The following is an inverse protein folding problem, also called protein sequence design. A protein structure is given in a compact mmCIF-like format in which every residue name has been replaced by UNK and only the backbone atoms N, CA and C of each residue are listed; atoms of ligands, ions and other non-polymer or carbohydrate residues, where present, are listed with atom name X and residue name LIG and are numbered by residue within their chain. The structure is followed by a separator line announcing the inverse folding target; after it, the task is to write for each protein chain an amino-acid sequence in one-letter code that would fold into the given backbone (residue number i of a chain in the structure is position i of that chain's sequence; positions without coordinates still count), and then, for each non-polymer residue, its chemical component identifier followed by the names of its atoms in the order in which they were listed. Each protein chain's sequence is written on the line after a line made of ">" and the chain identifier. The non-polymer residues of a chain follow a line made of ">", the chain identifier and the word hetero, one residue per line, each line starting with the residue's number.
data_IF_967998049034
#
_entry.id   IF_967998049034
#
_cell.length_a   1.000
_cell.length_b   1.000
_cell.length_c   1.000
_cell.angle_alpha   90.00
_cell.angle_beta   90.00
_cell.angle_gamma   90.00
#
_symmetry.space_group_name_H-M   'P 1'
#
loop_
_entity.id
_entity.type
_entity.pdbx_description
1 polymer ?
#
# COMPACT_ATOMS: atom_id res chain seq x y z
N UNK A 1 15.11 14.21 5.92
CA UNK A 1 15.43 12.72 6.70
C UNK A 1 14.16 11.50 6.07
N UNK A 2 14.96 10.45 5.57
CA UNK A 2 14.37 9.15 4.93
C UNK A 2 14.17 8.65 5.96
N UNK A 3 12.82 7.98 5.97
CA UNK A 3 12.29 7.05 7.02
C UNK A 3 12.08 5.93 6.05
N UNK A 4 12.58 4.63 6.57
CA UNK A 4 11.86 3.48 6.13
C UNK A 4 10.68 3.10 6.44
N UNK A 5 10.10 2.88 5.74
CA UNK A 5 8.53 2.33 6.71
C UNK A 5 8.13 1.01 5.98
N UNK A 6 8.62 0.20 7.17
CA UNK A 6 8.45 -1.12 6.43
C UNK A 6 7.13 -1.86 7.13
N UNK A 7 6.64 -2.99 6.17
CA UNK A 7 5.78 -3.73 6.61
C UNK A 7 6.19 -5.06 6.76
N UNK A 8 5.49 -5.81 8.29
CA UNK A 8 5.85 -6.97 8.99
C UNK A 8 5.04 -7.20 9.49
N UNK A 9 4.33 -8.67 9.64
CA UNK A 9 3.67 -9.70 10.47
C UNK A 9 4.76 -9.26 11.51
N UNK A 10 3.98 -9.56 12.40
CA UNK A 10 4.74 -9.54 14.28
C UNK A 10 5.26 -10.67 14.42
N UNK A 11 5.14 -11.67 13.62
CA UNK A 11 5.66 -13.19 13.39
C UNK A 11 7.68 -12.99 12.70
N UNK A 12 7.49 -12.26 11.91
CA UNK A 12 8.93 -11.89 10.69
C UNK A 12 9.67 -11.06 12.06
N UNK A 13 9.41 -10.19 13.17
CA UNK A 13 10.57 -9.45 14.07
C UNK A 13 10.86 -10.62 14.93
N UNK A 14 9.89 -11.43 15.31
CA UNK A 14 10.47 -12.43 16.60
C UNK A 14 10.87 -13.28 16.04
N UNK A 15 11.46 -13.95 14.62
CA UNK A 15 12.08 -14.58 13.75
C UNK A 15 13.80 -14.04 14.17
N UNK A 16 13.52 -12.76 14.23
CA UNK A 16 14.83 -11.74 14.24
C UNK A 16 15.83 -11.66 15.38
N UNK A 17 14.47 -12.46 16.80
CA UNK A 17 15.31 -11.86 18.30
C UNK A 17 15.95 -13.35 18.54
N UNK A 18 17.28 -13.44 18.79
CA UNK A 18 17.57 -14.51 19.34
C UNK A 18 16.76 -15.43 20.35
N UNK A 19 16.33 -16.81 19.99
CA UNK A 19 15.35 -17.42 21.44
C UNK A 19 14.11 -17.08 21.22
N UNK A 20 13.38 -16.44 19.74
CA UNK A 20 12.19 -16.30 20.19
C UNK A 20 11.69 -18.13 18.88
N UNK A 21 10.53 -18.33 19.74
CA UNK A 21 9.71 -19.61 18.79
C UNK A 21 9.36 -19.26 17.59
N UNK A 22 9.76 -20.38 16.74
CA UNK A 22 10.13 -20.32 15.65
C UNK A 22 8.89 -21.18 14.54
N UNK A 23 7.57 -20.81 14.61
CA UNK A 23 6.55 -21.41 14.02
C UNK A 23 6.68 -22.52 13.19
N UNK A 24 6.47 -23.71 13.28
CA UNK A 24 6.14 -24.81 12.55
C UNK A 24 5.31 -25.08 11.30
N UNK A 25 6.12 -24.98 9.90
CA UNK A 25 5.08 -25.49 8.89
C UNK A 25 3.93 -26.19 8.74
N UNK A 26 3.54 -26.71 9.95
CA UNK A 26 2.31 -27.16 9.74
C UNK A 26 1.32 -26.68 10.70
N UNK A 27 1.93 -25.39 11.42
CA UNK A 27 0.55 -24.90 12.36
C UNK A 27 -0.44 -23.74 11.44
N UNK A 28 -1.11 -24.11 11.80
CA UNK A 28 -2.31 -22.82 11.24
C UNK A 28 -2.13 -21.27 10.85
N UNK A 29 -1.99 -21.07 9.80
CA UNK A 29 -2.13 -19.54 9.63
C UNK A 29 -3.27 -19.00 10.37
N UNK A 30 -3.18 -18.71 11.21
CA UNK A 30 -4.47 -17.93 12.45
C UNK A 30 -4.26 -16.85 11.65
N UNK A 31 -5.25 -15.85 10.94
CA UNK A 31 -5.36 -14.37 10.26
C UNK A 31 -5.54 -13.68 11.86
N UNK A 32 -4.57 -13.09 12.57
CA UNK A 32 -4.21 -12.43 13.50
C UNK A 32 -3.57 -11.22 13.16
N UNK A 33 -4.11 -10.17 14.11
CA UNK A 33 -4.51 -8.38 13.74
C UNK A 33 -2.96 -8.29 14.25
N UNK A 34 -2.10 -8.98 13.40
CA UNK A 34 -0.59 -8.97 14.00
C UNK A 34 0.13 -7.92 13.16
N UNK A 35 -0.37 -7.15 12.00
CA UNK A 35 0.18 -6.43 10.94
C UNK A 35 0.70 -4.91 12.00
N UNK A 36 1.82 -4.90 11.74
CA UNK A 36 2.53 -3.22 11.96
C UNK A 36 3.59 -2.66 10.94
N UNK A 37 3.13 -1.43 11.09
CA UNK A 37 4.03 -0.35 10.52
C UNK A 37 5.35 0.25 11.61
N UNK A 38 6.27 0.17 10.87
CA UNK A 38 7.09 1.14 11.63
C UNK A 38 8.13 2.08 11.19
N UNK A 39 9.06 3.30 11.95
CA UNK A 39 9.46 3.55 10.95
C UNK A 39 11.00 3.96 12.08
N UNK A 40 12.05 4.09 11.48
CA UNK A 40 13.35 4.25 11.75
C UNK A 40 14.44 5.22 11.09
N UNK A 41 15.76 5.84 11.66
CA UNK A 41 15.96 6.55 10.75
C UNK A 41 16.73 5.69 9.91
N UNK A 42 17.42 6.08 8.97
CA UNK A 42 18.15 5.50 8.09
C UNK A 42 19.24 4.70 8.04
N UNK A 43 19.62 4.98 9.09
CA UNK A 43 21.02 3.92 9.67
C UNK A 43 20.27 2.31 10.59
N UNK A 44 18.74 3.27 10.36
CA UNK A 44 18.42 1.59 11.84
C UNK A 44 17.76 1.95 12.53
N UNK A 45 18.62 3.14 13.34
CA UNK A 45 18.09 3.81 14.75
C UNK A 45 16.63 4.08 14.91
N UNK A 46 16.03 3.93 16.10
CA UNK A 46 15.19 4.56 16.61
C UNK A 46 13.98 4.08 16.08
N UNK A 47 14.01 2.87 15.97
CA UNK A 47 13.12 2.25 15.71
C UNK A 47 11.99 2.51 16.39
N UNK A 48 10.47 2.46 16.09
CA UNK A 48 9.16 3.04 16.58
C UNK A 48 8.27 2.22 16.14
N UNK A 49 7.42 1.91 16.86
CA UNK A 49 5.79 1.34 15.89
C UNK A 49 5.16 2.01 15.87
N UNK A 50 4.26 2.76 14.75
CA UNK A 50 3.60 3.84 14.58
C UNK A 50 1.92 3.23 14.22
N UNK A 51 1.54 2.48 13.36
CA UNK A 51 0.55 2.01 13.30
C UNK A 51 0.81 0.11 13.84
N UNK A 52 -0.34 -0.18 14.64
CA UNK A 52 -0.89 -1.70 14.97
C UNK A 52 -2.41 -1.63 15.57
N UNK A 53 -2.52 -3.11 14.98
CA UNK A 53 -3.94 -3.43 15.29
C UNK A 53 -4.89 -3.44 14.31
N UNK A 54 -6.08 -4.07 13.94
CA UNK A 54 -6.47 -3.86 12.94
C UNK A 54 -6.23 -4.44 11.15
N UNK A 55 -4.94 -4.34 11.27
CA UNK A 55 -3.87 -4.26 10.48
C UNK A 55 -3.16 -6.13 10.37
N UNK A 56 -3.79 -6.71 8.99
CA UNK A 56 -3.53 -8.13 9.46
C UNK A 56 -2.60 -8.93 8.50
N UNK A 57 -2.42 -8.65 6.71
CA UNK A 57 -1.76 -8.48 6.14
C UNK A 57 -0.82 -7.23 5.22
N UNK A 58 -0.59 -6.24 5.72
CA UNK A 58 -0.25 -5.12 5.30
C UNK A 58 0.73 -5.37 3.53
N UNK A 59 0.90 -4.95 2.95
CA UNK A 59 1.26 -5.47 1.75
C UNK A 59 2.43 -4.36 1.53
N UNK A 60 1.98 -3.05 0.98
CA UNK A 60 2.25 -2.25 0.36
C UNK A 60 2.17 -0.78 1.01
N UNK A 61 3.34 0.02 1.09
CA UNK A 61 3.28 1.57 1.66
C UNK A 61 3.83 2.51 0.65
N UNK A 62 3.78 3.78 1.16
CA UNK A 62 3.83 4.82 0.10
C UNK A 62 3.77 6.07 1.14
N UNK A 63 4.61 7.14 1.23
CA UNK A 63 4.99 8.53 1.79
C UNK A 63 4.45 9.67 1.07
N UNK A 64 3.86 10.33 1.90
CA UNK A 64 3.42 11.61 1.25
C UNK A 64 3.69 13.14 1.98
N UNK A 65 5.49 13.20 1.56
CA UNK A 65 5.53 13.91 2.58
C UNK A 65 5.42 15.63 2.88
N UNK A 66 4.67 15.82 1.22
CA UNK A 66 4.40 17.19 1.72
C UNK A 66 2.82 17.72 2.32
N UNK A 67 2.14 16.87 2.81
CA UNK A 67 1.25 16.97 3.55
C UNK A 67 1.50 15.74 5.10
N UNK A 68 2.45 15.33 5.21
CA UNK A 68 3.11 14.86 6.52
C UNK A 68 2.19 13.50 6.81
N UNK A 69 1.63 12.58 5.75
CA UNK A 69 1.01 11.41 5.86
C UNK A 69 2.06 10.29 5.39
N UNK A 70 1.70 8.78 5.53
CA UNK A 70 1.90 7.78 4.87
C UNK A 70 -0.08 6.89 4.71
N UNK A 71 0.74 6.23 3.59
CA UNK A 71 -0.33 5.46 2.81
C UNK A 71 0.16 4.00 2.80
N UNK A 72 -1.17 3.21 3.07
CA UNK A 72 -0.47 1.67 3.24
C UNK A 72 -1.77 0.93 3.32
N UNK A 73 -1.33 -0.42 2.29
CA UNK A 73 -2.54 -1.48 1.96
C UNK A 73 -2.47 -2.62 2.85
N UNK A 74 -3.54 -3.12 3.18
CA UNK A 74 -3.43 -4.14 3.68
C UNK A 74 -4.71 -5.16 2.81
N UNK A 75 -3.86 -6.63 2.99
CA UNK A 75 -4.55 -7.92 1.90
C UNK A 75 -5.01 -8.88 2.77
N UNK A 76 -5.26 -8.99 3.87
CA UNK A 76 -5.75 -9.78 4.55
C UNK A 76 -7.35 -9.94 4.39
N UNK A 77 -8.00 -10.85 5.72
CA UNK A 77 -9.35 -10.68 5.00
C UNK A 77 -10.38 -9.29 4.66
N UNK A 78 -10.32 -8.45 5.30
CA UNK A 78 -10.82 -7.23 5.27
C UNK A 78 -9.74 -6.25 4.42
N UNK A 79 -9.53 -6.52 3.28
CA UNK A 79 -8.25 -5.68 2.40
C UNK A 79 -8.64 -4.15 2.45
N UNK A 80 -7.66 -3.26 2.38
CA UNK A 80 -8.41 -2.17 2.52
C UNK A 80 -6.49 -1.39 2.01
N UNK A 81 -7.12 -0.01 1.66
CA UNK A 81 -5.78 1.18 2.15
C UNK A 81 -6.24 1.76 2.90
N UNK A 82 -5.26 2.37 3.42
CA UNK A 82 -5.37 3.31 4.78
C UNK A 82 -4.23 4.25 4.84
N UNK A 83 -4.60 5.93 5.34
CA UNK A 83 -3.63 6.64 5.41
C UNK A 83 -3.70 6.90 6.92
N UNK A 84 -2.66 7.21 7.26
CA UNK A 84 -2.32 8.33 8.79
C UNK A 84 -0.86 8.91 8.53
N UNK A 85 -1.34 10.12 9.24
CA UNK A 85 0.14 10.91 9.57
C UNK A 85 1.08 10.09 9.60
N UNK A 86 2.23 10.61 9.81
CA UNK A 86 3.42 10.04 9.91
C UNK A 86 4.22 9.57 11.55
N UNK A 87 3.20 9.77 12.59
CA UNK A 87 3.27 9.20 13.81
C UNK A 87 2.38 8.46 13.91
N UNK A 88 1.78 8.32 13.31
CA UNK A 88 0.32 6.97 13.63
C UNK A 88 -0.87 7.72 13.68
N UNK A 89 -1.13 9.04 13.97
CA UNK A 89 -2.64 9.11 14.21
C UNK A 89 -2.94 9.68 12.76
N UNK A 90 -4.60 9.74 13.46
CA UNK A 90 -4.98 10.35 12.17
C UNK A 90 -5.41 9.58 11.16
N UNK A 91 -5.76 8.23 11.47
CA UNK A 91 -5.77 6.69 10.69
C UNK A 91 -7.15 6.66 10.01
N UNK A 92 -7.20 6.99 8.73
CA UNK A 92 -8.25 6.49 7.77
C UNK A 92 -8.42 5.53 7.11
N UNK A 93 -9.56 4.91 6.42
CA UNK A 93 -9.39 4.20 5.64
C UNK A 93 -10.34 4.67 4.47
N UNK A 94 -9.20 5.10 3.26
CA UNK A 94 -9.46 5.63 2.02
C UNK A 94 -9.74 4.62 0.83
N UNK A 95 -9.88 3.37 0.74
CA UNK A 95 -10.56 2.33 0.05
C UNK A 95 -11.02 1.15 1.14
N UNK A 96 -11.73 0.68 0.62
CA UNK A 96 -12.57 -0.74 1.39
C UNK A 96 -13.31 -1.51 0.50
N UNK A 97 -13.64 -0.86 -0.55
CA UNK A 97 -14.39 -1.76 -1.15
C UNK A 97 -13.87 -2.14 -2.99
N UNK A 98 -13.51 -3.51 -3.25
CA UNK A 98 -13.04 -3.58 -4.63
C UNK A 98 -11.82 -3.77 -4.64
N UNK A 99 -11.06 -3.90 -4.03
CA UNK A 99 -9.57 -4.38 -2.95
C UNK A 99 -9.76 -5.63 -2.57
N UNK A 100 -8.87 -6.47 -2.82
CA UNK A 100 -8.78 -7.56 -2.77
C UNK A 100 -7.18 -8.22 -2.61
N UNK A 101 -6.02 -7.99 -2.94
CA UNK A 101 -4.65 -8.37 -2.86
C UNK A 101 -3.61 -7.44 -3.24
N UNK A 102 -3.66 -6.07 -2.80
CA UNK A 102 -3.03 -5.01 -3.39
C UNK A 102 -1.41 -5.69 -3.04
N UNK A 103 -0.72 -5.35 -4.19
CA UNK A 103 0.65 -5.75 -4.00
C UNK A 103 1.64 -4.84 -4.33
N UNK A 104 1.58 -3.60 -4.51
CA UNK A 104 2.91 -2.27 -5.25
C UNK A 104 1.61 -1.12 -4.82
N UNK A 105 2.26 -0.33 -4.80
CA UNK A 105 1.79 1.21 -4.39
C UNK A 105 3.23 2.29 -4.71
N UNK A 106 2.28 2.94 -6.13
CA UNK A 106 3.58 4.14 -6.16
C UNK A 106 2.54 6.20 -5.89
N UNK A 107 3.50 6.36 -5.96
CA UNK A 107 2.71 8.30 -5.14
C UNK A 107 2.69 9.03 -6.22
N UNK A 108 2.26 9.94 -6.95
CA UNK A 108 2.33 11.16 -7.79
C UNK A 108 2.35 12.28 -7.03
N UNK A 109 3.29 12.98 -6.62
CA UNK A 109 3.35 14.17 -5.90
C UNK A 109 2.90 15.43 -6.56
N UNK A 110 3.45 15.52 -7.73
CA UNK A 110 3.19 16.56 -9.36
C UNK A 110 1.49 16.22 -9.51
N UNK A 111 0.71 15.55 -9.07
CA UNK A 111 -0.50 15.28 -9.29
C UNK A 111 -1.21 15.26 -7.63
N UNK A 112 -0.88 16.29 -7.04
CA UNK A 112 -1.66 16.24 -5.52
C UNK A 112 -1.99 14.88 -4.58
N UNK A 113 -0.56 14.37 -4.79
CA UNK A 113 -0.10 13.06 -3.94
C UNK A 113 -1.32 11.64 -4.27
N UNK A 114 -1.85 11.56 -5.58
CA UNK A 114 -2.65 10.43 -6.01
C UNK A 114 -1.70 9.64 -5.79
N UNK A 115 -2.47 8.27 -5.46
CA UNK A 115 -1.64 7.09 -4.74
C UNK A 115 -2.63 6.24 -6.40
N UNK A 116 -1.37 5.37 -6.36
CA UNK A 116 -1.74 4.22 -7.45
C UNK A 116 -0.91 2.56 -7.19
N UNK A 117 -2.27 2.15 -7.30
CA UNK A 117 -1.92 0.52 -6.36
C UNK A 117 -2.14 -0.37 -7.71
N UNK A 118 -1.38 -1.63 -8.02
CA UNK A 118 -1.57 -3.04 -8.33
C UNK A 118 -2.05 -3.67 -7.46
N UNK A 119 -3.20 -4.09 -8.20
CA UNK A 119 -3.98 -5.56 -7.26
C UNK A 119 -4.19 -6.49 -8.48
N UNK A 120 -3.59 -7.36 -8.05
CA UNK A 120 -3.36 -9.20 -8.89
C UNK A 120 -4.32 -10.13 -8.87
N UNK A 121 -5.42 -9.91 -7.93
CA UNK A 121 -6.52 -10.33 -7.37
C UNK A 121 -7.73 -10.05 -8.66
N UNK A 122 -7.72 -8.54 -8.69
CA UNK A 122 -8.23 -8.01 -9.89
C UNK A 122 -8.68 -7.58 -11.14
N UNK A 123 -6.96 -7.92 -11.67
CA UNK A 123 -6.11 -7.77 -12.65
C UNK A 123 -5.96 -6.62 -13.44
N UNK A 124 -5.49 -5.33 -11.99
CA UNK A 124 -6.33 -4.15 -12.52
C UNK A 124 -4.65 -3.14 -11.36
N UNK A 125 -4.62 -1.94 -12.41
CA UNK A 125 -3.83 -1.04 -11.40
C UNK A 125 -5.02 0.17 -11.28
N UNK A 126 -5.20 0.40 -10.27
CA UNK A 126 -6.19 1.92 -9.92
C UNK A 126 -5.59 2.56 -9.07
N UNK A 127 -6.25 3.81 -9.57
CA UNK A 127 -5.59 5.08 -8.53
C UNK A 127 -6.80 6.04 -7.43
N UNK A 128 -6.56 6.86 -6.64
CA UNK A 128 -7.31 7.45 -5.89
C UNK A 128 -6.46 8.56 -5.40
N UNK A 129 -7.33 9.91 -5.61
CA UNK A 129 -6.37 10.79 -4.85
C UNK A 129 -7.05 10.89 -2.93
N UNK A 130 -5.91 10.67 -2.50
CA UNK A 130 -6.10 10.36 -0.11
C UNK A 130 -6.95 11.17 -0.02
N UNK A 131 -7.06 12.54 -0.07
CA UNK A 131 -7.35 13.71 0.37
C UNK A 131 -9.06 13.68 0.39
N UNK A 132 -9.59 12.64 -0.34
CA UNK A 132 -10.99 12.37 -0.76
C UNK A 132 -11.75 12.97 0.29
N UNK A 133 -11.78 12.95 1.45
CA UNK A 133 -12.52 13.00 2.23
C UNK A 133 -13.07 14.48 3.24
N UNK A 134 -12.18 15.90 2.88
CA UNK A 134 -12.28 16.72 2.85
C UNK A 134 -13.35 18.17 2.07
N UNK A 135 -14.42 17.17 1.76
CA UNK A 135 -15.83 17.97 1.02
C UNK A 135 -16.75 17.17 1.77
N UNK A 136 -17.40 17.82 3.07
CA UNK A 136 -18.25 17.47 3.40
C UNK A 136 -19.68 18.32 2.70
N UNK A 137 -20.76 17.09 3.43
CA UNK A 137 -21.68 16.86 2.67
C UNK A 137 -22.15 16.51 1.13
N UNK A 138 -21.60 16.29 -0.06
CA UNK A 138 -22.18 15.77 -1.35
C UNK A 138 -21.08 14.86 -1.98
N UNK A 139 -20.10 14.47 -1.41
CA UNK A 139 -19.32 13.48 -2.43
C UNK A 139 -19.17 12.13 -2.41
N UNK A 140 -20.54 11.38 -2.36
CA UNK A 140 -20.85 10.26 -2.57
C UNK A 140 -19.82 8.98 -3.19
N UNK A 141 -18.74 9.88 -4.00
CA UNK A 141 -17.88 8.70 -4.77
C UNK A 141 -16.00 9.58 -4.87
N UNK A 142 -15.31 8.38 -3.94
CA UNK A 142 -14.28 8.56 -4.07
C UNK A 142 -13.35 8.63 -5.35
N UNK A 143 -12.14 9.78 -5.43
CA UNK A 143 -11.94 10.10 -6.97
C UNK A 143 -11.03 8.75 -7.44
N UNK A 144 -11.92 7.63 -7.79
CA UNK A 144 -10.86 6.20 -8.01
C UNK A 144 -11.27 5.96 -9.24
N UNK A 145 -9.90 5.42 -9.51
CA UNK A 145 -10.18 5.51 -11.13
C UNK A 145 -8.91 4.45 -11.72
N UNK A 146 -9.54 3.34 -12.39
CA UNK A 146 -9.15 2.20 -13.37
C UNK A 146 -8.25 2.90 -14.38
N UNK A 147 -6.97 2.40 -14.19
CA UNK A 147 -5.89 3.41 -14.99
C UNK A 147 -5.57 1.90 -16.13
N UNK A 148 -5.28 0.86 -15.46
CA UNK A 148 -4.90 -0.13 -15.98
C UNK A 148 -5.80 -1.69 -15.72
N UNK A 149 -6.14 -2.32 -16.70
CA UNK A 149 -6.63 -3.69 -16.90
C UNK A 149 -5.79 -4.52 -17.09
N UNK A 150 -4.71 -5.80 -16.95
CA UNK A 150 -3.77 -6.35 -17.37
C UNK A 150 -4.28 -7.95 -17.13
N UNK A 151 -4.59 -8.55 -18.07
CA UNK A 151 -4.98 -10.11 -17.79
C UNK A 151 -3.44 -10.75 -17.04
N UNK A 152 -2.44 -10.15 -17.79
CA UNK A 152 -1.45 -11.02 -17.10
C UNK A 152 -0.94 -10.97 -15.80
N UNK A 153 -1.56 -9.93 -14.73
CA UNK A 153 -1.62 -9.74 -13.66
C UNK A 153 -0.40 -8.76 -13.01
N UNK A 154 -1.05 -7.47 -12.98
CA UNK A 154 0.12 -6.48 -12.96
C UNK A 154 0.30 -7.27 -11.37
N UNK A 155 1.69 -6.84 -10.46
CA UNK A 155 2.42 -7.01 -9.49
C UNK A 155 3.05 -5.68 -8.99
N UNK A 156 4.00 -4.86 -9.68
CA UNK A 156 4.73 -4.17 -9.44
C UNK A 156 4.55 -2.70 -10.00
N UNK A 157 4.44 -1.42 -9.09
CA UNK A 157 4.11 -0.25 -10.08
C UNK A 157 4.80 0.84 -9.88
N UNK A 158 5.20 1.46 -10.65
CA UNK A 158 5.87 2.51 -10.29
C UNK A 158 5.31 4.04 -11.34
N UNK A 159 5.46 5.51 -10.67
CA UNK A 159 4.82 6.67 -12.12
C UNK A 159 6.28 7.19 -11.83
N UNK A 160 5.87 8.00 -12.96
CA UNK A 160 7.07 8.95 -13.60
C UNK A 160 6.59 10.03 -14.36
N UNK A 161 6.56 11.35 -14.38
CA UNK A 161 5.84 11.95 -15.27
C UNK A 161 4.42 11.82 -15.49
N UNK A 162 4.36 11.54 -17.03
CA UNK A 162 2.87 11.41 -17.40
C UNK A 162 2.75 9.72 -17.61
N UNK A 163 3.71 9.03 -16.89
CA UNK A 163 3.66 7.37 -17.65
C UNK A 163 3.69 6.59 -15.99
N UNK A 164 2.63 5.69 -16.25
CA UNK A 164 2.44 4.58 -15.37
C UNK A 164 3.51 3.54 -16.07
N UNK A 165 3.93 2.63 -14.89
CA UNK A 165 4.95 1.53 -15.41
C UNK A 165 4.99 0.65 -14.33
N UNK A 166 4.51 -0.46 -15.14
CA UNK A 166 4.31 -2.13 -14.16
C UNK A 166 4.73 -3.30 -15.04
N UNK A 167 5.15 -4.03 -14.13
CA UNK A 167 5.36 -5.26 -14.00
C UNK A 167 4.22 -6.67 -14.19
N UNK A 168 3.99 -7.17 -14.90
CA UNK A 168 3.37 -8.48 -15.38
C UNK A 168 4.28 -9.70 -14.53
N UNK A 169 3.07 -10.19 -13.98
CA UNK A 169 3.61 -11.40 -13.06
C UNK A 169 3.47 -12.77 -13.92
N UNK A 170 2.70 -13.07 -14.65
CA UNK A 170 2.65 -13.88 -15.91
C UNK A 170 3.63 -13.80 -16.98
N UNK A 171 3.59 -12.37 -17.47
CA UNK A 171 4.43 -12.09 -19.00
C UNK A 171 5.88 -11.89 -18.27
N UNK A 172 6.16 -11.38 -16.99
CA UNK A 172 7.54 -11.17 -16.93
C UNK A 172 8.21 -9.81 -17.31
N UNK A 173 6.79 -9.21 -18.07
CA UNK A 173 7.45 -7.74 -18.85
C UNK A 173 7.12 -6.82 -18.12
N UNK A 174 7.69 -5.89 -18.47
CA UNK A 174 7.64 -4.32 -18.15
C UNK A 174 6.59 -3.55 -19.34
N UNK A 175 5.91 -3.22 -18.73
CA UNK A 175 4.67 -2.36 -19.52
C UNK A 175 5.01 -0.64 -19.21
N UNK A 176 4.81 0.22 -19.78
CA UNK A 176 4.43 1.30 -19.88
C UNK A 176 2.91 2.52 -20.55
N UNK A 177 2.05 2.84 -19.81
CA UNK A 177 1.18 3.43 -20.87
C UNK A 177 1.21 4.96 -20.22
N UNK A 178 0.57 6.40 -20.99
CA UNK A 178 0.14 7.03 -20.55
C UNK A 178 -0.82 7.24 -19.20
N UNK A 179 -0.88 7.56 -18.04
CA UNK A 179 -1.45 7.39 -17.65
C UNK A 179 -3.12 8.17 -17.67
N UNK A 180 -3.01 9.30 -18.16
CA UNK A 180 -4.15 10.05 -18.51
C UNK A 180 -4.87 9.34 -20.26
N UNK A 181 -4.53 8.42 -20.43
CA UNK A 181 -5.28 7.57 -21.47
C UNK A 181 -5.10 8.57 -23.11
N UNK A 182 -3.90 8.91 -23.34
CA UNK A 182 -3.84 9.67 -24.02
C UNK A 182 -3.04 8.71 -25.43
N UNK A 183 -3.36 8.61 -26.69
CA UNK A 183 -2.46 8.17 -27.34
C UNK A 183 -2.91 6.73 -27.90
N UNK A 184 -4.12 5.97 -27.84
CA UNK A 184 -4.68 4.71 -27.66
C UNK A 184 -4.91 4.96 -29.16
#
# INVERSE_FOLDING_TARGET
>A
NIFITAVSLEESINNAVPGARKKRMSEAIHNTNTGSVYVALSDGRYLKKIISGHLQMPSAIVTLPSVGRICYADAGLHAKIECADMDGTHREIIVKDLVFSPSSMAVDEGKGNRIYWADPKYKKVDSVNPDGELIIYFKARTDRTTIVRDPNVPWAIDVFENHLYWVSRETKTLYVQDKFGRGR
#
